data_IF_884099058684
#
_entry.id   IF_884099058684
#
_cell.length_a   1.000
_cell.length_b   1.000
_cell.length_c   1.000
_cell.angle_alpha   90.00
_cell.angle_beta   90.00
_cell.angle_gamma   90.00
#
_symmetry.space_group_name_H-M   'P 1'
#
loop_
_entity.id
_entity.type
_entity.pdbx_description
1 polymer ?
#
# COMPACT_ATOMS: atom_id res chain seq x y z
N UNK A 1 -5.74 -2.74 26.09
CA UNK A 1 -7.36 -3.74 25.63
C UNK A 1 -7.16 -2.85 24.35
N UNK A 2 -7.40 -1.39 24.02
CA UNK A 2 -7.64 -0.99 22.77
C UNK A 2 -7.11 -1.56 21.55
N UNK A 3 -5.49 -1.43 21.72
CA UNK A 3 -4.79 -2.30 20.71
C UNK A 3 -5.51 -3.88 20.64
N UNK A 4 -5.05 -4.15 21.07
CA UNK A 4 -5.41 -5.76 20.50
C UNK A 4 -6.93 -6.09 20.21
N UNK A 5 -8.06 -5.21 20.72
CA UNK A 5 -9.01 -5.00 19.78
C UNK A 5 -9.13 -4.55 18.32
N UNK A 6 -8.38 -3.53 17.71
CA UNK A 6 -8.08 -3.08 16.89
C UNK A 6 -7.44 -3.80 15.91
N UNK A 7 -6.20 -4.62 16.63
CA UNK A 7 -5.34 -5.73 15.85
C UNK A 7 -6.20 -6.51 15.54
N UNK A 8 -7.32 -7.24 16.12
CA UNK A 8 -7.90 -8.36 15.49
C UNK A 8 -8.94 -7.93 14.47
N UNK A 9 -9.78 -6.45 14.49
CA UNK A 9 -10.14 -6.28 13.84
C UNK A 9 -9.26 -6.68 12.46
N UNK A 10 -8.63 -5.94 12.19
CA UNK A 10 -7.10 -5.25 11.05
C UNK A 10 -7.00 -6.76 11.05
N UNK A 11 -6.90 -7.83 11.24
CA UNK A 11 -6.75 -9.02 10.86
C UNK A 11 -7.80 -9.64 10.74
N UNK A 12 -8.81 -9.95 10.99
CA UNK A 12 -10.01 -10.58 10.67
C UNK A 12 -9.96 -9.62 8.70
N UNK A 13 -10.37 -8.79 9.07
CA UNK A 13 -10.94 -7.58 7.68
C UNK A 13 -9.51 -7.76 6.45
N UNK A 14 -8.04 -8.22 7.09
CA UNK A 14 -7.25 -8.34 6.58
C UNK A 14 -7.17 -10.10 5.09
N UNK A 15 -7.67 -10.72 6.43
CA UNK A 15 -8.04 -12.20 5.49
C UNK A 15 -9.05 -12.17 5.11
N UNK A 16 -10.46 -11.87 5.32
CA UNK A 16 -11.16 -11.75 4.59
C UNK A 16 -10.82 -10.63 2.90
N UNK A 17 -10.65 -9.61 2.78
CA UNK A 17 -9.58 -9.14 1.82
C UNK A 17 -8.72 -10.34 0.96
N UNK A 18 -7.47 -10.50 1.55
CA UNK A 18 -7.03 -11.56 0.83
C UNK A 18 -7.91 -12.83 0.22
N UNK A 19 -8.52 -13.18 1.12
CA UNK A 19 -9.87 -14.32 0.57
C UNK A 19 -10.55 -13.71 -1.35
N UNK A 20 -10.97 -13.03 -0.51
CA UNK A 20 -11.64 -12.51 -1.62
C UNK A 20 -10.55 -11.77 -2.85
N UNK A 21 -10.06 -11.47 -2.68
CA UNK A 21 -8.88 -10.69 -3.45
C UNK A 21 -8.31 -12.28 -4.55
N UNK A 22 -7.39 -12.93 -3.70
CA UNK A 22 -7.22 -14.54 -4.34
C UNK A 22 -8.58 -15.08 -5.30
N UNK A 23 -9.58 -15.04 -5.26
CA UNK A 23 -11.33 -15.76 -5.32
C UNK A 23 -11.89 -14.75 -6.42
N UNK A 24 -11.80 -13.27 -6.56
CA UNK A 24 -12.49 -12.48 -7.50
C UNK A 24 -11.71 -11.46 -8.30
N UNK A 25 -9.82 -11.54 -7.66
CA UNK A 25 -9.33 -10.62 -8.12
C UNK A 25 -9.66 -8.84 -7.65
N UNK A 26 -10.40 -8.87 -6.75
CA UNK A 26 -10.92 -7.52 -6.23
C UNK A 26 -10.76 -7.75 -5.07
N UNK A 27 -11.02 -6.52 -3.98
CA UNK A 27 -11.36 -6.36 -2.80
C UNK A 27 -12.56 -5.65 -2.84
N UNK A 28 -14.00 -6.50 -1.81
CA UNK A 28 -15.44 -5.75 -2.15
C UNK A 28 -15.22 -4.15 -1.17
N UNK A 29 -16.13 -3.41 -1.79
CA UNK A 29 -16.36 -2.12 -1.59
C UNK A 29 -16.79 -2.03 -0.08
N UNK A 30 -17.88 -2.67 -0.22
CA UNK A 30 -18.09 -2.95 1.12
C UNK A 30 -17.61 -2.97 2.63
N UNK A 31 -16.47 -4.02 2.41
CA UNK A 31 -15.25 -4.48 2.98
C UNK A 31 -14.48 -2.93 3.37
N UNK A 32 -14.19 -2.69 2.16
CA UNK A 32 -12.98 -1.06 2.66
C UNK A 32 -14.02 -0.11 3.20
N UNK A 33 -15.20 0.36 2.61
CA UNK A 33 -16.24 1.95 3.32
C UNK A 33 -16.24 1.22 4.91
N UNK A 34 -16.63 -0.20 5.19
CA UNK A 34 -17.12 -0.37 6.67
C UNK A 34 -15.81 -0.15 7.41
N UNK A 35 -14.90 -0.38 6.76
CA UNK A 35 -13.56 -0.30 7.79
C UNK A 35 -12.92 0.69 8.87
N UNK A 36 -13.40 1.94 8.29
CA UNK A 36 -13.68 3.22 8.31
C UNK A 36 -14.03 3.37 9.37
N UNK A 37 -15.18 3.47 9.34
CA UNK A 37 -16.14 3.71 10.42
C UNK A 37 -16.34 3.14 11.52
N UNK A 38 -16.25 1.86 11.05
CA UNK A 38 -15.76 0.75 12.50
C UNK A 38 -14.60 0.98 13.35
N UNK A 39 -13.46 1.36 12.63
CA UNK A 39 -12.38 1.92 13.02
C UNK A 39 -12.10 3.05 14.33
N UNK A 40 -13.11 4.06 13.89
CA UNK A 40 -12.92 5.55 13.87
C UNK A 40 -14.23 5.35 15.45
N UNK A 41 -15.40 4.16 15.28
CA UNK A 41 -16.48 4.06 15.96
C UNK A 41 -15.84 3.26 17.44
N UNK A 42 -14.74 2.32 17.37
CA UNK A 42 -14.12 1.92 18.33
C UNK A 42 -13.61 2.40 19.15
N UNK A 43 -12.71 3.34 18.42
CA UNK A 43 -11.57 4.64 18.71
C UNK A 43 -12.47 5.84 19.51
N UNK A 44 -13.46 5.98 18.83
CA UNK A 44 -14.30 7.33 19.45
C UNK A 44 -15.11 6.41 20.84
N UNK A 45 -15.53 5.17 20.94
CA UNK A 45 -16.60 4.41 22.10
C UNK A 45 -14.81 4.60 23.39
N UNK A 46 -14.02 4.04 22.92
CA UNK A 46 -13.03 3.90 24.01
C UNK A 46 -12.77 5.30 24.34
N UNK A 47 -12.35 6.31 23.63
CA UNK A 47 -12.24 7.66 23.86
C UNK A 47 -13.05 8.44 24.97
N UNK A 48 -14.10 7.84 24.74
CA UNK A 48 -14.95 8.82 25.98
C UNK A 48 -15.11 7.49 26.96
N UNK A 49 -15.07 6.60 26.89
CA UNK A 49 -14.98 5.52 28.21
C UNK A 49 -13.85 5.95 29.26
N UNK A 50 -12.29 6.06 28.46
CA UNK A 50 -11.26 6.71 29.46
C UNK A 50 -10.79 8.33 29.28
N UNK A 51 -12.06 8.79 29.05
CA UNK A 51 -12.38 10.25 28.94
C UNK A 51 -11.34 11.14 28.10
N UNK A 52 -10.28 10.19 27.10
CA UNK A 52 -9.54 10.82 26.35
C UNK A 52 -8.97 10.95 25.09
N UNK A 53 -9.15 12.23 24.60
CA UNK A 53 -9.64 12.34 23.22
C UNK A 53 -8.66 12.20 22.24
N UNK A 54 -7.09 11.91 22.72
CA UNK A 54 -5.92 11.62 22.04
C UNK A 54 -6.25 10.36 21.05
N UNK A 55 -6.93 9.41 21.34
CA UNK A 55 -7.71 8.00 21.38
C UNK A 55 -8.40 8.02 19.43
N UNK A 56 -8.83 9.12 19.61
CA UNK A 56 -9.90 9.19 18.16
C UNK A 56 -9.51 10.12 17.76
N UNK A 57 -8.60 11.06 17.85
CA UNK A 57 -7.58 12.08 17.33
C UNK A 57 -6.87 11.34 16.21
N UNK A 58 -5.62 10.69 16.98
CA UNK A 58 -4.88 9.48 16.69
C UNK A 58 -5.39 8.55 15.51
N UNK A 59 -6.39 7.99 15.44
CA UNK A 59 -7.30 7.46 14.53
C UNK A 59 -7.54 8.45 13.07
N UNK A 60 -8.32 9.37 13.51
CA UNK A 60 -8.60 10.76 12.24
C UNK A 60 -7.33 10.78 11.74
N UNK A 61 -6.32 11.12 12.47
CA UNK A 61 -4.79 11.26 11.49
C UNK A 61 -4.31 10.42 10.99
N UNK A 62 -4.46 9.38 11.73
CA UNK A 62 -3.48 8.00 10.91
C UNK A 62 -4.71 7.75 9.43
N UNK A 63 -5.89 8.11 9.84
CA UNK A 63 -6.53 8.07 8.17
C UNK A 63 -6.48 9.16 7.85
N UNK A 64 -5.97 10.06 7.94
CA UNK A 64 -5.87 11.47 6.76
C UNK A 64 -4.66 11.26 5.92
N UNK A 65 -2.94 10.16 7.21
CA UNK A 65 -2.03 10.50 6.62
C UNK A 65 -1.96 9.02 5.97
N UNK A 66 -2.73 7.97 5.98
CA UNK A 66 -3.34 6.89 5.05
C UNK A 66 -4.39 7.17 3.75
N UNK A 67 -4.72 7.91 4.02
CA UNK A 67 -5.64 8.61 2.99
C UNK A 67 -4.80 9.17 2.00
N UNK A 68 -3.86 10.41 2.02
CA UNK A 68 -2.65 10.51 0.94
C UNK A 68 -1.93 9.74 1.01
N UNK A 69 -1.29 8.71 1.33
CA UNK A 69 -0.48 7.72 0.78
C UNK A 69 -1.32 7.02 -0.27
N UNK A 70 -2.37 6.94 0.12
CA UNK A 70 -3.30 5.32 -0.68
C UNK A 70 -3.43 6.57 -1.99
N UNK A 71 -3.64 8.00 -1.75
CA UNK A 71 -4.06 8.15 -3.26
C UNK A 71 -2.90 8.52 -3.85
N UNK A 72 -1.38 8.91 -3.27
CA UNK A 72 -0.42 8.83 -4.14
C UNK A 72 0.35 7.28 -4.64
N UNK A 73 -0.28 6.50 -3.81
CA UNK A 73 0.18 5.00 -4.51
C UNK A 73 -0.98 4.38 -5.77
N UNK A 74 -2.39 5.15 -5.72
CA UNK A 74 -3.01 4.98 -6.67
C UNK A 74 -2.99 6.00 -7.84
N UNK A 75 -2.59 6.74 -7.60
CA UNK A 75 -2.52 7.85 -9.06
C UNK A 75 -0.66 7.67 -9.33
N UNK A 76 -0.21 7.15 -8.74
CA UNK A 76 1.00 6.76 -9.70
C UNK A 76 1.23 5.10 -9.66
N UNK A 77 0.19 4.80 -10.02
CA UNK A 77 -0.26 2.96 -10.83
C UNK A 77 0.11 2.31 -9.76
N UNK A 78 0.36 2.44 -8.54
CA UNK A 78 1.72 1.26 -7.81
C UNK A 78 0.76 0.19 -7.25
N UNK A 79 -0.58 0.80 -7.21
CA UNK A 79 -1.56 0.11 -5.88
C UNK A 79 -2.95 -0.25 -6.92
N UNK A 80 -3.71 -0.95 -6.98
CA UNK A 80 -5.12 -1.16 -7.14
C UNK A 80 -5.60 -0.26 -6.26
N UNK A 81 -7.12 0.06 -7.18
CA UNK A 81 -8.43 0.68 -6.26
C UNK A 81 -8.74 0.23 -4.61
N UNK A 82 -8.70 -1.74 -4.71
CA UNK A 82 -9.08 -1.95 -3.84
C UNK A 82 -8.08 -1.51 -2.57
N UNK A 83 -6.89 -2.27 -2.70
CA UNK A 83 -5.68 -2.00 -2.07
C UNK A 83 -5.39 -0.29 -1.25
N UNK A 84 -5.66 0.22 -2.15
CA UNK A 84 -5.42 1.69 -1.47
C UNK A 84 -6.64 1.72 -0.25
N UNK A 85 -7.88 1.75 -1.23
CA UNK A 85 -9.11 2.04 -0.36
C UNK A 85 -8.84 0.84 0.88
N UNK A 86 -8.35 -0.06 1.21
CA UNK A 86 -8.21 -0.61 2.66
C UNK A 86 -7.14 -0.56 3.29
N UNK A 87 -5.73 0.33 2.94
CA UNK A 87 -5.05 1.20 3.09
C UNK A 87 -5.86 2.44 4.31
N UNK A 88 -6.71 3.14 3.14
CA UNK A 88 -7.36 3.81 4.27
C UNK A 88 -7.75 3.52 5.70
N UNK A 89 -8.34 2.58 5.50
CA UNK A 89 -9.16 1.74 6.45
C UNK A 89 -8.36 1.26 7.57
N UNK A 90 -6.81 1.16 7.02
CA UNK A 90 -5.66 0.04 8.48
C UNK A 90 -5.23 1.49 9.32
N UNK A 91 -4.99 2.53 8.45
CA UNK A 91 -4.66 3.95 8.68
C UNK A 91 -5.67 4.52 9.81
N UNK A 92 -7.04 3.99 10.22
CA UNK A 92 -7.63 4.86 11.01
C UNK A 92 -7.77 3.52 12.38
N UNK A 93 -7.66 2.55 11.77
CA UNK A 93 -7.37 1.12 13.32
C UNK A 93 -5.93 1.48 13.90
N UNK A 94 -5.08 1.42 12.73
CA UNK A 94 -3.55 1.80 13.64
C UNK A 94 -3.27 3.01 14.44
N UNK A 95 -4.01 4.16 13.64
CA UNK A 95 -3.41 5.51 14.32
C UNK A 95 -2.31 6.11 13.73
N UNK A 96 -2.17 7.50 14.05
CA UNK A 96 -0.51 8.63 14.38
C UNK A 96 0.31 8.66 15.72
N UNK A 97 1.01 7.60 16.18
CA UNK A 97 1.77 8.68 17.13
C UNK A 97 2.67 9.08 16.12
N UNK A 98 3.24 10.37 16.77
CA UNK A 98 4.41 10.73 16.21
C UNK A 98 5.90 10.58 16.82
N UNK A 99 5.72 9.32 16.85
CA UNK A 99 6.86 8.54 17.01
C UNK A 99 7.52 7.45 16.36
N UNK A 100 9.17 7.56 15.78
CA UNK A 100 9.80 6.42 14.99
C UNK A 100 9.66 5.50 14.84
N UNK A 101 9.61 4.69 16.59
CA UNK A 101 9.22 3.65 17.02
C UNK A 101 7.85 3.20 17.55
N UNK A 102 7.13 3.26 15.93
CA UNK A 102 5.56 3.45 16.47
C UNK A 102 5.42 1.90 15.47
N UNK A 103 4.36 1.58 16.00
CA UNK A 103 3.60 0.48 14.82
C UNK A 103 3.12 0.56 13.65
N UNK A 104 2.67 1.55 13.54
CA UNK A 104 3.23 2.40 12.34
C UNK A 104 4.16 2.13 11.13
N UNK A 105 5.08 2.85 11.68
CA UNK A 105 6.20 3.22 10.69
C UNK A 105 6.75 1.44 10.55
N UNK A 106 6.72 0.86 11.47
CA UNK A 106 7.11 -0.88 11.25
C UNK A 106 6.03 -1.56 10.19
N UNK A 107 5.13 -1.19 10.18
CA UNK A 107 3.72 -1.84 9.36
C UNK A 107 3.90 -1.29 7.61
N UNK A 108 4.45 -0.12 7.84
CA UNK A 108 4.37 0.53 6.45
C UNK A 108 6.10 -0.24 5.98
N UNK A 109 7.37 -0.02 6.80
CA UNK A 109 8.20 -1.06 6.36
C UNK A 109 7.98 -2.27 6.01
N UNK A 110 7.47 -2.99 6.74
CA UNK A 110 7.17 -4.25 6.67
C UNK A 110 6.39 -4.82 5.56
N UNK A 111 5.33 -3.84 5.56
CA UNK A 111 4.16 -4.20 4.32
C UNK A 111 5.33 -3.82 2.52
N UNK A 112 6.25 -2.75 2.67
CA UNK A 112 6.86 -2.34 1.55
C UNK A 112 8.13 -3.58 1.09
N UNK A 113 8.54 -3.93 2.22
CA UNK A 113 9.51 -5.12 1.99
C UNK A 113 9.17 -6.63 2.07
N UNK A 114 8.26 -7.03 2.84
CA UNK A 114 7.03 -8.25 2.35
C UNK A 114 6.51 -8.09 0.91
N UNK A 115 6.23 -7.11 0.51
CA UNK A 115 5.26 -6.64 -0.75
C UNK A 115 6.38 -6.70 -2.16
N UNK A 116 7.33 -6.13 -1.75
CA UNK A 116 8.49 -5.63 -2.96
C UNK A 116 8.88 -7.29 -2.81
N UNK A 117 9.31 -8.36 -1.76
CA UNK A 117 10.15 -9.99 -2.06
C UNK A 117 9.11 -10.59 -2.67
N UNK A 118 7.90 -11.01 -2.11
CA UNK A 118 7.00 -11.14 -2.92
C UNK A 118 6.72 -11.15 -4.83
N UNK A 119 7.01 -9.42 -4.74
CA UNK A 119 6.52 -9.35 -6.03
C UNK A 119 7.99 -9.56 -6.93
N UNK A 120 9.32 -10.00 -6.76
CA UNK A 120 10.66 -10.19 -6.70
C UNK A 120 10.63 -11.97 -6.96
N UNK A 121 9.89 -12.29 -6.65
CA UNK A 121 9.87 -14.23 -6.21
C UNK A 121 8.82 -14.39 -7.75
N UNK A 122 7.68 -13.31 -7.86
CA UNK A 122 6.93 -13.81 -8.77
C UNK A 122 7.41 -13.24 -10.02
N UNK A 123 7.88 -12.27 -10.53
CA UNK A 123 8.79 -11.96 -11.30
C UNK A 123 9.87 -12.72 -11.93
N UNK A 124 10.33 -13.59 -11.11
CA UNK A 124 11.58 -14.27 -11.54
C UNK A 124 10.77 -15.56 -11.99
N UNK A 125 10.01 -16.11 -11.22
CA UNK A 125 9.02 -17.32 -11.35
C UNK A 125 8.52 -17.49 -13.03
N UNK A 126 7.85 -16.17 -13.07
CA UNK A 126 7.01 -15.64 -14.49
C UNK A 126 8.07 -15.51 -15.43
N UNK A 127 9.29 -15.54 -14.92
CA UNK A 127 10.59 -14.98 -16.10
C UNK A 127 11.05 -16.78 -16.35
N UNK A 128 11.38 -17.09 -15.68
CA UNK A 128 11.57 -18.58 -15.91
C UNK A 128 10.37 -19.23 -16.37
N UNK A 129 9.48 -19.11 -16.08
CA UNK A 129 7.83 -19.97 -16.60
C UNK A 129 8.04 -19.33 -18.15
N UNK A 130 8.45 -18.23 -19.02
CA UNK A 130 8.15 -17.54 -20.05
C UNK A 130 9.65 -17.32 -21.05
N UNK A 131 10.46 -18.04 -21.04
CA UNK A 131 11.79 -17.20 -21.12
C UNK A 131 11.69 -17.12 -22.52
N UNK A 132 11.11 -17.80 -23.45
CA UNK A 132 11.20 -17.02 -24.88
C UNK A 132 10.37 -15.94 -25.11
N UNK A 133 9.53 -15.50 -24.34
CA UNK A 133 8.88 -14.40 -24.09
C UNK A 133 9.72 -13.17 -23.68
N UNK A 134 10.40 -13.50 -22.18
CA UNK A 134 11.22 -12.70 -21.66
C UNK A 134 12.11 -11.96 -21.74
N UNK A 135 13.28 -13.05 -22.81
CA UNK A 135 14.30 -12.88 -23.33
C UNK A 135 13.68 -11.77 -24.41
N UNK A 136 13.17 -12.09 -25.42
CA UNK A 136 12.50 -11.68 -26.63
C UNK A 136 12.06 -9.84 -25.84
N UNK A 137 11.25 -9.96 -24.79
CA UNK A 137 11.01 -8.20 -24.41
C UNK A 137 12.32 -7.57 -23.95
N UNK A 138 13.28 -8.31 -22.96
CA UNK A 138 14.60 -7.93 -22.81
C UNK A 138 15.18 -7.12 -23.88
N UNK A 139 15.28 -8.09 -25.09
CA UNK A 139 16.01 -7.29 -25.96
C UNK A 139 15.26 -6.24 -26.32
N UNK A 140 14.35 -6.06 -26.83
CA UNK A 140 13.04 -4.82 -26.97
C UNK A 140 13.76 -3.41 -26.86
N UNK A 141 13.22 -3.80 -25.18
CA UNK A 141 13.77 -2.75 -23.92
C UNK A 141 15.51 -2.50 -24.35
N UNK A 142 16.20 -3.17 -23.68
CA UNK A 142 17.91 -3.05 -24.63
C UNK A 142 17.66 -1.95 -26.00
N UNK A 143 17.42 -2.08 -26.93
CA UNK A 143 17.61 -1.61 -28.19
C UNK A 143 16.48 -0.13 -27.80
N UNK A 144 15.60 -0.16 -27.28
CA UNK A 144 14.50 1.52 -26.64
C UNK A 144 15.39 1.71 -26.16
N UNK A 145 16.14 1.49 -24.63
CA UNK A 145 17.25 1.91 -24.03
C UNK A 145 17.98 2.63 -24.42
N UNK A 146 19.00 1.84 -25.55
CA UNK A 146 20.36 2.47 -26.37
C UNK A 146 19.77 3.42 -27.24
N UNK A 147 18.34 3.52 -28.27
CA UNK A 147 18.17 4.40 -28.81
C UNK A 147 17.95 5.90 -27.83
N UNK A 148 17.19 5.59 -27.25
CA UNK A 148 17.04 6.84 -26.11
C UNK A 148 18.31 7.33 -25.20
N UNK A 149 19.48 6.52 -25.02
CA UNK A 149 20.80 6.84 -24.55
C UNK A 149 21.41 7.96 -25.78
N UNK A 150 21.45 7.62 -27.00
CA UNK A 150 21.56 8.24 -28.33
C UNK A 150 20.99 8.94 -28.39
N UNK A 151 19.41 9.64 -27.99
CA UNK A 151 18.66 10.62 -28.48
C UNK A 151 19.38 11.62 -27.47
N UNK A 152 19.47 11.35 -26.05
CA UNK A 152 20.09 12.44 -25.12
C UNK A 152 21.16 12.57 -25.09
N UNK A 153 22.38 12.26 -26.15
CA UNK A 153 23.66 12.26 -25.72
C UNK A 153 23.55 13.50 -27.03
N UNK A 154 22.93 13.31 -27.98
CA UNK A 154 22.65 14.30 -29.59
C UNK A 154 22.31 15.28 -29.08
N UNK A 155 20.57 15.50 -27.60
CA UNK A 155 20.33 16.53 -27.24
C UNK A 155 21.90 17.17 -26.73
N UNK A 156 22.10 16.45 -25.45
CA UNK A 156 23.84 17.63 -24.85
C UNK A 156 24.69 17.80 -25.54
N UNK A 157 24.70 17.00 -27.23
CA UNK A 157 25.81 18.31 -27.97
C UNK A 157 24.81 19.06 -28.18
N UNK A 158 23.75 19.19 -28.46
CA UNK A 158 23.23 20.47 -29.05
C UNK A 158 23.07 21.50 -28.45
N UNK A 159 22.77 21.05 -26.96
CA UNK A 159 22.72 22.38 -25.80
C UNK A 159 24.20 23.13 -25.45
N UNK A 160 25.22 21.91 -25.44
CA UNK A 160 26.81 22.55 -25.50
C UNK A 160 27.57 23.62 -26.80
N UNK A 161 26.40 23.76 -27.83
CA UNK A 161 26.80 24.35 -28.82
C UNK A 161 26.08 25.47 -28.99
#
# INVERSE_FOLDING_TARGET
MLTIILVSIALIYLLIASYTDIKTREVPDWLNFSLVPLALGVRLIYSLAVNEYSVIIDGLVGFAAFFVLALVMFYTGQWGGGDSKLLMGLGALIGLEFSFNTFMASFLINTIIIGSLYGLIWSVLSAFRNRKKFVKELHKIKKSMLKLRRFMLVLFVLLLL
#
